data_IF_293696543414
#
_entry.id   IF_293696543414
#
_cell.length_a   1.000
_cell.length_b   1.000
_cell.length_c   1.000
_cell.angle_alpha   90.00
_cell.angle_beta   90.00
_cell.angle_gamma   90.00
#
_symmetry.space_group_name_H-M   'P 1'
#
loop_
_entity.id
_entity.type
_entity.pdbx_description
1 polymer ?
2 non-polymer ?
3 non-polymer ?
4 non-polymer ?
5 water ?
#
# COMPACT_ATOMS: atom_id res chain seq x y z
N UNK A 15 27.88 4.35 20.61
CA UNK A 15 26.64 4.09 19.87
C UNK A 15 26.04 2.71 20.19
N UNK A 16 24.74 2.68 20.49
CA UNK A 16 24.06 1.44 20.80
C UNK A 16 23.98 0.56 19.56
N UNK A 17 24.25 -0.74 19.73
CA UNK A 17 24.19 -1.72 18.66
C UNK A 17 23.03 -2.68 18.90
N UNK A 18 22.46 -3.18 17.81
CA UNK A 18 21.36 -4.14 17.88
C UNK A 18 21.55 -5.18 16.79
N UNK A 19 21.66 -6.45 17.19
CA UNK A 19 21.71 -7.60 16.29
C UNK A 19 22.68 -7.38 15.13
N UNK A 20 23.84 -6.80 15.41
CA UNK A 20 24.86 -6.61 14.39
C UNK A 20 25.00 -5.19 13.89
N UNK A 21 23.89 -4.47 13.78
CA UNK A 21 23.90 -3.15 13.18
C UNK A 21 24.18 -2.06 14.21
N UNK A 22 24.75 -0.96 13.73
CA UNK A 22 24.77 0.27 14.50
C UNK A 22 23.36 0.85 14.56
N UNK A 23 23.00 1.46 15.70
CA UNK A 23 21.72 2.15 15.85
C UNK A 23 22.01 3.48 16.55
N UNK A 24 22.47 4.45 15.75
CA UNK A 24 22.96 5.73 16.26
C UNK A 24 21.82 6.72 16.40
N UNK A 25 21.00 6.49 17.43
CA UNK A 25 19.79 7.29 17.65
C UNK A 25 19.87 8.15 18.89
N UNK A 26 20.91 8.02 19.71
CA UNK A 26 21.03 8.77 20.93
C UNK A 26 21.09 10.26 20.71
N UNK A 27 20.86 11.05 21.77
CA UNK A 27 20.55 10.53 23.11
C UNK A 27 19.06 10.41 23.40
N UNK A 28 18.21 10.92 22.50
CA UNK A 28 16.78 11.05 22.81
C UNK A 28 16.09 9.69 22.90
N UNK A 29 16.58 8.69 22.19
CA UNK A 29 15.91 7.40 22.09
C UNK A 29 16.78 6.32 22.72
N UNK A 30 16.28 5.72 23.80
CA UNK A 30 17.01 4.73 24.57
C UNK A 30 16.20 3.45 24.68
N UNK A 31 16.76 2.47 25.38
CA UNK A 31 16.10 1.20 25.67
C UNK A 31 15.63 0.53 24.37
N UNK A 32 16.54 0.47 23.40
CA UNK A 32 16.20 -0.08 22.10
C UNK A 32 15.92 -1.58 22.18
N UNK A 33 15.04 -2.05 21.30
CA UNK A 33 14.66 -3.45 21.26
C UNK A 33 14.40 -3.86 19.81
N UNK A 34 14.99 -4.96 19.38
CA UNK A 34 14.87 -5.43 18.01
C UNK A 34 13.43 -5.82 17.70
N UNK A 35 13.05 -5.68 16.42
CA UNK A 35 11.71 -6.03 15.97
C UNK A 35 11.78 -6.79 14.65
N UNK A 36 12.35 -6.16 13.62
CA UNK A 36 12.36 -6.76 12.30
C UNK A 36 13.57 -6.34 11.49
N UNK A 37 13.59 -6.76 10.24
CA UNK A 37 14.72 -6.49 9.36
C UNK A 37 14.23 -6.54 7.91
N UNK A 38 14.90 -5.76 7.06
CA UNK A 38 14.62 -5.77 5.64
C UNK A 38 15.85 -6.03 4.81
N UNK A 39 15.79 -5.71 3.51
CA UNK A 39 16.95 -5.91 2.66
C UNK A 39 18.05 -4.89 2.97
N UNK A 40 17.65 -3.65 3.26
CA UNK A 40 18.58 -2.57 3.55
C UNK A 40 18.07 -1.76 4.73
N UNK A 41 17.43 -2.43 5.69
CA UNK A 41 16.85 -1.73 6.82
C UNK A 41 16.67 -2.63 8.03
N UNK A 42 16.35 -2.00 9.15
CA UNK A 42 16.14 -2.69 10.41
C UNK A 42 15.22 -1.84 11.28
N UNK A 43 14.26 -2.49 11.93
CA UNK A 43 13.27 -1.81 12.76
C UNK A 43 13.51 -2.19 14.21
N UNK A 44 13.44 -1.19 15.08
CA UNK A 44 13.54 -1.39 16.52
C UNK A 44 12.51 -0.52 17.23
N UNK A 45 12.08 -0.97 18.39
CA UNK A 45 11.30 -0.12 19.29
C UNK A 45 12.26 0.60 20.24
N UNK A 46 11.82 1.75 20.74
CA UNK A 46 12.73 2.60 21.49
C UNK A 46 11.91 3.50 22.41
N UNK A 47 12.52 3.87 23.53
CA UNK A 47 11.90 4.81 24.46
C UNK A 47 12.30 6.23 24.09
N UNK A 48 11.29 7.08 23.90
CA UNK A 48 11.48 8.49 23.56
C UNK A 48 11.37 9.30 24.85
N UNK A 49 12.51 9.67 25.43
CA UNK A 49 12.51 10.32 26.73
C UNK A 49 11.80 11.67 26.68
N UNK A 50 11.90 12.37 25.55
CA UNK A 50 11.27 13.69 25.44
C UNK A 50 9.76 13.60 25.59
N UNK A 51 9.13 12.66 24.88
CA UNK A 51 7.69 12.49 24.92
C UNK A 51 7.23 11.40 25.88
N UNK A 52 8.16 10.64 26.46
CA UNK A 52 7.86 9.63 27.48
C UNK A 52 6.94 8.53 26.93
N UNK A 53 7.25 8.06 25.72
CA UNK A 53 6.50 6.98 25.10
C UNK A 53 7.47 6.14 24.27
N UNK A 54 7.17 4.85 24.14
CA UNK A 54 7.97 3.99 23.28
C UNK A 54 7.53 4.17 21.82
N UNK A 55 8.50 4.31 20.94
CA UNK A 55 8.26 4.60 19.53
C UNK A 55 8.91 3.51 18.69
N UNK A 56 8.58 3.52 17.39
CA UNK A 56 9.24 2.68 16.41
C UNK A 56 10.30 3.51 15.68
N UNK A 57 11.46 2.90 15.43
CA UNK A 57 12.54 3.55 14.69
C UNK A 57 13.01 2.62 13.60
N UNK A 58 12.98 3.09 12.36
CA UNK A 58 13.40 2.30 11.20
C UNK A 58 14.71 2.88 10.67
N UNK A 59 15.77 2.07 10.71
CA UNK A 59 17.06 2.45 10.15
C UNK A 59 17.09 2.05 8.69
N UNK A 60 17.47 2.99 7.82
CA UNK A 60 17.51 2.78 6.38
C UNK A 60 18.92 3.08 5.91
N UNK A 61 19.46 2.20 5.07
CA UNK A 61 20.82 2.33 4.52
C UNK A 61 20.75 2.19 3.01
N UNK A 62 20.29 3.23 2.31
CA UNK A 62 19.96 3.11 0.87
C UNK A 62 20.98 3.71 -0.09
N UNK A 63 22.07 4.29 0.39
CA UNK A 63 22.86 5.20 -0.43
C UNK A 63 23.80 4.49 -1.39
N UNK A 64 23.91 3.16 -1.33
CA UNK A 64 24.73 2.43 -2.29
C UNK A 64 23.97 2.09 -3.57
N UNK A 65 22.66 2.31 -3.62
CA UNK A 65 21.86 1.81 -4.72
C UNK A 65 20.87 2.86 -5.20
N UNK A 66 20.76 2.96 -6.52
CA UNK A 66 19.90 3.94 -7.17
C UNK A 66 18.45 3.82 -6.69
N UNK A 67 17.91 2.60 -6.70
CA UNK A 67 16.49 2.40 -6.46
C UNK A 67 16.14 2.50 -4.98
N UNK A 68 17.06 2.13 -4.09
CA UNK A 68 16.81 2.32 -2.66
C UNK A 68 16.69 3.81 -2.34
N UNK A 69 17.55 4.63 -2.94
CA UNK A 69 17.46 6.07 -2.76
C UNK A 69 16.14 6.62 -3.29
N UNK A 70 15.70 6.14 -4.45
CA UNK A 70 14.40 6.54 -4.97
C UNK A 70 13.28 6.23 -3.99
N UNK A 71 13.22 4.99 -3.53
CA UNK A 71 12.14 4.58 -2.63
C UNK A 71 12.19 5.33 -1.32
N UNK A 72 13.39 5.55 -0.78
CA UNK A 72 13.52 6.32 0.46
C UNK A 72 13.06 7.75 0.27
N UNK A 73 13.45 8.37 -0.85
CA UNK A 73 13.06 9.76 -1.10
C UNK A 73 11.54 9.87 -1.26
N UNK A 74 10.94 8.97 -2.04
CA UNK A 74 9.49 8.99 -2.20
C UNK A 74 8.79 8.88 -0.85
N UNK A 75 9.17 7.89 -0.04
CA UNK A 75 8.53 7.69 1.25
C UNK A 75 8.64 8.94 2.13
N UNK A 76 9.82 9.54 2.20
CA UNK A 76 10.00 10.72 3.05
C UNK A 76 9.21 11.90 2.50
N UNK A 77 9.28 12.13 1.19
CA UNK A 77 8.58 13.29 0.62
C UNK A 77 7.08 13.21 0.85
N UNK A 78 6.49 12.04 0.61
CA UNK A 78 5.05 11.89 0.72
C UNK A 78 4.59 11.99 2.17
N UNK A 79 5.24 11.23 3.06
CA UNK A 79 4.77 11.18 4.45
C UNK A 79 4.93 12.51 5.16
N UNK A 80 5.93 13.30 4.79
CA UNK A 80 6.10 14.61 5.42
C UNK A 80 5.04 15.60 4.97
N UNK A 81 4.41 15.36 3.83
CA UNK A 81 3.36 16.23 3.32
C UNK A 81 1.97 15.77 3.71
N UNK A 82 1.80 14.51 4.08
CA UNK A 82 0.53 13.96 4.53
C UNK A 82 0.39 14.12 6.04
N UNK A 83 -0.85 14.37 6.49
CA UNK A 83 -1.21 14.30 7.91
C UNK A 83 -2.61 13.70 7.99
N UNK A 84 -2.71 12.44 8.40
CA UNK A 84 -3.99 11.75 8.41
C UNK A 84 -3.97 10.62 9.44
N UNK A 85 -5.09 10.45 10.14
CA UNK A 85 -5.16 9.47 11.23
C UNK A 85 -4.90 8.04 10.75
N UNK A 86 -5.21 7.73 9.48
CA UNK A 86 -5.04 6.37 8.98
C UNK A 86 -3.81 6.21 8.10
N UNK A 87 -2.86 7.14 8.20
CA UNK A 87 -1.58 7.07 7.50
C UNK A 87 -0.48 7.26 8.53
N UNK A 88 0.50 6.34 8.56
CA UNK A 88 1.56 6.44 9.55
C UNK A 88 2.34 7.72 9.33
N UNK A 89 2.56 8.45 10.41
CA UNK A 89 3.30 9.69 10.31
C UNK A 89 4.78 9.46 10.45
N UNK A 90 5.53 10.52 10.12
CA UNK A 90 6.95 10.59 10.47
C UNK A 90 7.07 11.60 11.60
N UNK A 91 7.47 11.13 12.78
CA UNK A 91 7.60 12.00 13.94
C UNK A 91 8.94 12.70 14.00
N UNK A 92 10.00 12.04 13.54
CA UNK A 92 11.35 12.54 13.65
C UNK A 92 12.19 11.81 12.62
N UNK A 93 13.27 12.45 12.19
CA UNK A 93 14.25 11.80 11.33
C UNK A 93 15.62 12.09 11.90
N UNK A 94 16.42 11.04 12.08
CA UNK A 94 17.76 11.13 12.65
C UNK A 94 18.77 10.79 11.56
N UNK A 95 19.77 11.65 11.41
CA UNK A 95 20.85 11.41 10.45
C UNK A 95 22.00 12.34 10.81
N UNK A 96 23.17 12.03 10.24
CA UNK A 96 24.37 12.82 10.49
C UNK A 96 24.17 14.27 10.09
N UNK A 97 24.94 15.20 10.67
CA UNK A 97 24.75 16.62 10.34
C UNK A 97 25.24 17.00 8.95
N UNK A 98 26.07 16.19 8.29
CA UNK A 98 26.58 16.52 6.97
C UNK A 98 26.31 15.36 6.02
N UNK A 99 26.30 15.68 4.72
CA UNK A 99 26.12 14.61 3.72
C UNK A 99 27.27 13.63 3.80
N UNK A 100 28.50 14.14 3.93
CA UNK A 100 29.69 13.29 3.98
C UNK A 100 29.58 12.24 5.06
N UNK A 101 28.97 12.59 6.20
CA UNK A 101 28.89 11.69 7.33
C UNK A 101 27.61 10.88 7.36
N UNK A 102 26.64 11.18 6.48
CA UNK A 102 25.37 10.47 6.46
C UNK A 102 25.53 9.16 5.70
N UNK A 103 25.44 8.06 6.43
CA UNK A 103 25.42 6.73 5.82
C UNK A 103 24.09 6.00 6.02
N UNK A 104 23.33 6.38 7.04
CA UNK A 104 22.03 5.81 7.31
C UNK A 104 21.06 6.95 7.60
N UNK A 105 19.77 6.66 7.48
CA UNK A 105 18.74 7.56 7.97
C UNK A 105 17.81 6.76 8.88
N UNK A 106 17.42 7.37 9.99
CA UNK A 106 16.54 6.74 10.96
C UNK A 106 15.20 7.47 10.93
N UNK A 107 14.14 6.74 10.63
CA UNK A 107 12.79 7.29 10.58
C UNK A 107 12.05 6.85 11.84
N UNK A 108 11.60 7.82 12.64
CA UNK A 108 10.89 7.57 13.88
C UNK A 108 9.40 7.71 13.64
N UNK A 109 8.63 6.71 14.05
CA UNK A 109 7.21 6.66 13.80
C UNK A 109 6.50 6.15 15.05
N UNK A 110 5.17 6.32 15.06
CA UNK A 110 4.37 5.79 16.16
C UNK A 110 4.58 4.29 16.30
N UNK A 111 4.65 3.83 17.54
CA UNK A 111 4.82 2.40 17.80
C UNK A 111 3.48 1.69 17.64
N UNK A 112 3.45 0.70 16.75
CA UNK A 112 2.23 -0.06 16.46
C UNK A 112 2.41 -1.50 16.94
N UNK A 113 1.31 -2.08 17.43
CA UNK A 113 1.41 -3.42 18.04
C UNK A 113 1.69 -4.49 17.00
N UNK A 114 1.02 -4.44 15.85
CA UNK A 114 1.10 -5.52 14.88
C UNK A 114 0.74 -4.96 13.50
N UNK A 115 0.68 -5.85 12.51
CA UNK A 115 0.16 -5.48 11.20
C UNK A 115 -0.89 -6.53 10.81
N UNK A 116 -1.61 -6.23 9.72
CA UNK A 116 -2.71 -7.10 9.33
C UNK A 116 -2.20 -8.46 8.87
N UNK A 117 -1.01 -8.52 8.28
CA UNK A 117 -0.46 -9.80 7.86
C UNK A 117 -0.22 -10.73 9.04
N UNK A 118 0.43 -10.22 10.09
CA UNK A 118 0.65 -11.04 11.28
C UNK A 118 -0.66 -11.38 11.97
N UNK A 119 -1.62 -10.46 11.95
CA UNK A 119 -2.91 -10.71 12.56
C UNK A 119 -3.67 -11.82 11.85
N UNK A 120 -3.67 -11.80 10.51
CA UNK A 120 -4.43 -12.80 9.77
C UNK A 120 -3.80 -14.18 9.85
N UNK A 121 -2.54 -14.29 10.26
CA UNK A 121 -1.91 -15.59 10.40
C UNK A 121 -2.48 -16.39 11.57
N UNK A 122 -3.03 -15.71 12.58
CA UNK A 122 -3.46 -16.40 13.78
C UNK A 122 -4.88 -16.08 14.25
N UNK A 123 -5.47 -14.96 13.83
CA UNK A 123 -6.69 -14.45 14.43
C UNK A 123 -7.84 -14.43 13.43
N UNK A 124 -8.99 -14.91 13.88
CA UNK A 124 -10.24 -14.73 13.15
C UNK A 124 -10.82 -13.35 13.45
N UNK A 125 -11.30 -12.67 12.42
CA UNK A 125 -11.83 -11.33 12.57
C UNK A 125 -13.35 -11.39 12.63
N UNK A 126 -13.93 -10.78 13.67
CA UNK A 126 -15.38 -10.62 13.69
C UNK A 126 -15.81 -9.71 12.54
N UNK A 127 -17.10 -9.76 12.22
CA UNK A 127 -17.62 -8.89 11.16
C UNK A 127 -17.41 -7.42 11.53
N UNK A 128 -17.55 -7.09 12.81
CA UNK A 128 -17.36 -5.70 13.23
C UNK A 128 -15.91 -5.26 13.04
N UNK A 129 -14.95 -6.15 13.30
CA UNK A 129 -13.55 -5.81 13.05
C UNK A 129 -13.26 -5.68 11.56
N UNK A 130 -13.83 -6.57 10.74
CA UNK A 130 -13.64 -6.45 9.30
C UNK A 130 -14.18 -5.12 8.80
N UNK A 131 -15.40 -4.76 9.22
CA UNK A 131 -15.99 -3.49 8.83
C UNK A 131 -15.13 -2.32 9.29
N UNK A 132 -14.63 -2.37 10.52
CA UNK A 132 -13.85 -1.27 11.07
C UNK A 132 -12.51 -1.12 10.35
N UNK A 133 -11.81 -2.23 10.12
CA UNK A 133 -10.54 -2.15 9.39
C UNK A 133 -10.74 -1.62 7.99
N UNK A 134 -11.75 -2.14 7.28
CA UNK A 134 -11.99 -1.73 5.90
C UNK A 134 -12.33 -0.25 5.82
N UNK A 135 -13.15 0.24 6.75
CA UNK A 135 -13.46 1.66 6.78
C UNK A 135 -12.20 2.51 6.89
N UNK A 136 -11.29 2.12 7.80
CA UNK A 136 -10.08 2.90 8.03
C UNK A 136 -9.14 2.84 6.83
N UNK A 137 -9.04 1.67 6.20
CA UNK A 137 -8.26 1.55 4.97
C UNK A 137 -8.79 2.53 3.92
N UNK A 138 -10.11 2.52 3.70
CA UNK A 138 -10.68 3.37 2.66
C UNK A 138 -10.64 4.85 3.04
N UNK A 139 -10.73 5.17 4.34
CA UNK A 139 -10.61 6.55 4.77
C UNK A 139 -9.22 7.09 4.45
N UNK A 140 -8.19 6.29 4.75
CA UNK A 140 -6.83 6.69 4.40
C UNK A 140 -6.61 6.73 2.89
N UNK A 141 -7.15 5.75 2.17
CA UNK A 141 -7.01 5.74 0.72
C UNK A 141 -7.65 6.98 0.09
N UNK A 142 -8.81 7.39 0.62
CA UNK A 142 -9.45 8.60 0.10
C UNK A 142 -8.51 9.79 0.16
N UNK A 143 -7.84 9.98 1.28
CA UNK A 143 -6.88 11.07 1.42
C UNK A 143 -5.71 10.91 0.45
N UNK A 144 -5.16 9.70 0.34
CA UNK A 144 -4.05 9.44 -0.58
C UNK A 144 -4.44 9.78 -2.01
N UNK A 145 -5.57 9.25 -2.47
CA UNK A 145 -6.02 9.50 -3.84
C UNK A 145 -6.41 10.95 -4.03
N UNK A 146 -6.93 11.60 -2.98
CA UNK A 146 -7.26 13.02 -3.10
C UNK A 146 -6.00 13.86 -3.29
N UNK A 147 -4.83 13.31 -2.94
CA UNK A 147 -3.55 13.98 -3.18
C UNK A 147 -2.97 13.65 -4.55
N UNK A 148 -3.76 12.99 -5.41
CA UNK A 148 -3.31 12.53 -6.74
C UNK A 148 -2.18 11.53 -6.64
N UNK A 149 -2.16 10.76 -5.55
CA UNK A 149 -1.12 9.78 -5.29
C UNK A 149 -1.73 8.39 -5.33
N UNK A 150 -0.98 7.43 -5.88
CA UNK A 150 -1.30 6.02 -5.85
C UNK A 150 -0.32 5.30 -4.92
N UNK A 151 -0.84 4.54 -3.96
CA UNK A 151 0.04 3.81 -3.05
C UNK A 151 0.83 2.74 -3.79
N UNK A 152 0.14 1.89 -4.55
CA UNK A 152 0.70 0.92 -5.49
C UNK A 152 1.32 -0.30 -4.83
N UNK A 153 1.18 -0.47 -3.51
CA UNK A 153 1.63 -1.71 -2.88
C UNK A 153 0.83 -1.98 -1.61
N UNK A 154 -0.49 -1.80 -1.70
CA UNK A 154 -1.35 -2.12 -0.58
C UNK A 154 -1.45 -3.64 -0.40
N UNK A 155 -1.24 -4.10 0.83
CA UNK A 155 -1.27 -5.50 1.21
C UNK A 155 -1.34 -5.57 2.73
N UNK A 156 -1.67 -6.73 3.32
CA UNK A 156 -1.82 -6.77 4.79
C UNK A 156 -0.59 -6.33 5.57
N UNK A 157 0.61 -6.65 5.09
CA UNK A 157 1.80 -6.30 5.86
C UNK A 157 2.07 -4.79 5.87
N UNK A 158 1.44 -4.02 4.98
CA UNK A 158 1.60 -2.57 4.95
C UNK A 158 0.46 -1.86 5.66
N UNK A 159 -0.32 -2.58 6.46
CA UNK A 159 -1.39 -2.01 7.28
C UNK A 159 -1.06 -2.28 8.73
N UNK A 160 -0.61 -1.25 9.46
CA UNK A 160 -0.23 -1.38 10.85
C UNK A 160 -1.43 -1.17 11.76
N UNK A 161 -1.40 -1.84 12.91
CA UNK A 161 -2.47 -1.74 13.90
C UNK A 161 -1.86 -1.61 15.28
N UNK A 162 -2.47 -0.77 16.12
CA UNK A 162 -2.04 -0.65 17.50
C UNK A 162 -2.98 -1.46 18.40
N UNK A 163 -2.81 -1.35 19.71
CA UNK A 163 -3.54 -2.20 20.65
C UNK A 163 -5.01 -1.88 20.72
N UNK A 164 -5.44 -0.71 20.23
CA UNK A 164 -6.85 -0.38 20.21
C UNK A 164 -7.41 -0.50 18.80
N UNK A 165 -6.64 -1.16 17.93
CA UNK A 165 -7.09 -1.52 16.50
C UNK A 165 -7.22 -0.22 15.59
N UNK A 166 -6.46 0.82 15.93
CA UNK A 166 -6.29 1.95 15.02
C UNK A 166 -5.41 1.48 13.86
N UNK A 167 -5.87 1.68 12.62
CA UNK A 167 -5.17 1.18 11.44
C UNK A 167 -4.46 2.32 10.74
N UNK A 168 -3.20 2.10 10.35
CA UNK A 168 -2.44 3.11 9.63
C UNK A 168 -1.73 2.51 8.42
N UNK A 169 -1.90 3.16 7.27
CA UNK A 169 -1.27 2.73 6.03
C UNK A 169 0.19 3.17 6.04
N UNK A 170 1.09 2.26 5.69
CA UNK A 170 2.51 2.56 5.68
C UNK A 170 3.14 2.15 4.34
N UNK A 171 4.43 2.47 4.21
CA UNK A 171 5.29 2.15 3.08
C UNK A 171 4.83 2.77 1.76
N UNK A 172 5.24 4.01 1.51
CA UNK A 172 4.96 4.71 0.27
C UNK A 172 6.17 4.75 -0.67
N UNK A 173 7.13 3.85 -0.45
CA UNK A 173 8.34 3.82 -1.28
C UNK A 173 8.07 3.46 -2.73
N UNK A 174 6.93 2.84 -3.02
CA UNK A 174 6.57 2.47 -4.38
C UNK A 174 5.45 3.33 -4.95
N UNK A 175 5.11 4.43 -4.29
CA UNK A 175 4.02 5.29 -4.74
C UNK A 175 4.37 6.02 -6.04
N UNK A 176 3.32 6.48 -6.71
CA UNK A 176 3.45 7.33 -7.90
C UNK A 176 2.35 8.38 -7.88
N UNK A 177 2.59 9.45 -8.62
CA UNK A 177 1.54 10.42 -8.93
C UNK A 177 0.67 9.84 -10.04
N UNK A 178 -0.64 9.92 -9.86
CA UNK A 178 -1.55 9.34 -10.85
C UNK A 178 -1.37 9.99 -12.21
N UNK A 179 -1.58 9.18 -13.24
CA UNK A 179 -1.40 9.64 -14.62
C UNK A 179 -2.23 8.77 -15.55
N UNK A 180 -3.56 8.84 -15.49
CA UNK A 180 -4.38 7.93 -16.31
C UNK A 180 -4.21 8.12 -17.79
N UNK A 181 -3.80 9.32 -18.24
CA UNK A 181 -3.62 9.54 -19.67
C UNK A 181 -2.44 8.76 -20.26
N UNK A 182 -1.54 8.25 -19.43
CA UNK A 182 -0.37 7.52 -19.91
C UNK A 182 -0.33 6.08 -19.37
N UNK A 183 -1.49 5.52 -19.03
CA UNK A 183 -1.52 4.25 -18.32
C UNK A 183 -1.46 3.04 -19.25
N UNK A 184 -1.84 3.19 -20.51
CA UNK A 184 -1.92 2.04 -21.40
C UNK A 184 -0.54 1.56 -21.85
N UNK A 185 -0.33 0.26 -21.82
CA UNK A 185 0.93 -0.34 -22.26
C UNK A 185 0.62 -1.71 -22.88
N UNK A 186 1.66 -2.52 -23.06
CA UNK A 186 1.54 -3.80 -23.73
C UNK A 186 1.37 -4.97 -22.77
N UNK A 187 1.43 -6.17 -23.35
CA UNK A 187 0.98 -7.40 -22.69
C UNK A 187 2.11 -8.04 -21.90
N UNK A 188 1.84 -8.37 -20.63
CA UNK A 188 2.76 -9.11 -19.77
C UNK A 188 4.11 -8.40 -19.61
N UNK A 189 4.09 -7.08 -19.44
CA UNK A 189 5.33 -6.34 -19.29
C UNK A 189 5.45 -5.56 -18.00
N UNK A 190 4.35 -5.30 -17.30
CA UNK A 190 4.38 -4.44 -16.14
C UNK A 190 4.50 -5.26 -14.86
N UNK A 191 5.12 -4.64 -13.85
CA UNK A 191 5.44 -5.26 -12.58
C UNK A 191 5.13 -4.21 -11.51
N UNK A 192 3.88 -4.20 -11.06
CA UNK A 192 3.38 -3.23 -10.09
C UNK A 192 2.71 -3.99 -8.96
N UNK A 193 2.94 -3.52 -7.72
CA UNK A 193 2.35 -4.10 -6.52
C UNK A 193 2.89 -5.50 -6.22
N UNK A 194 2.44 -6.09 -5.11
CA UNK A 194 2.82 -7.46 -4.73
C UNK A 194 1.83 -8.44 -5.33
N UNK A 195 2.33 -9.62 -5.72
CA UNK A 195 1.64 -10.48 -6.70
C UNK A 195 0.18 -10.72 -6.33
N UNK A 196 -0.09 -11.19 -5.10
CA UNK A 196 -1.44 -11.58 -4.74
C UNK A 196 -2.43 -10.42 -4.76
N UNK A 197 -1.94 -9.18 -4.73
CA UNK A 197 -2.78 -7.98 -4.63
C UNK A 197 -2.73 -7.17 -5.92
N UNK A 198 -2.27 -7.79 -7.00
CA UNK A 198 -1.96 -7.13 -8.25
C UNK A 198 -3.16 -7.25 -9.18
N UNK A 199 -3.65 -6.12 -9.68
CA UNK A 199 -4.87 -6.11 -10.47
C UNK A 199 -4.67 -6.81 -11.82
N UNK A 200 -5.72 -7.38 -12.41
CA UNK A 200 -5.51 -8.15 -13.64
C UNK A 200 -4.94 -7.32 -14.78
N UNK A 201 -5.33 -6.04 -14.87
CA UNK A 201 -4.87 -5.23 -15.99
C UNK A 201 -3.37 -5.00 -15.98
N UNK A 202 -2.70 -5.13 -14.82
CA UNK A 202 -1.24 -5.01 -14.80
C UNK A 202 -0.60 -6.04 -15.71
N UNK A 203 -1.12 -7.26 -15.73
CA UNK A 203 -0.60 -8.28 -16.62
C UNK A 203 -1.01 -8.06 -18.08
N UNK A 204 -2.04 -7.26 -18.32
CA UNK A 204 -2.69 -7.17 -19.62
C UNK A 204 -2.31 -5.92 -20.41
N UNK A 205 -2.46 -4.72 -19.81
CA UNK A 205 -2.28 -3.50 -20.60
C UNK A 205 -2.12 -2.24 -19.76
N UNK A 206 -1.77 -2.32 -18.47
CA UNK A 206 -1.74 -1.14 -17.62
C UNK A 206 -0.38 -1.00 -16.95
N UNK A 207 0.18 0.22 -16.98
CA UNK A 207 1.37 0.57 -16.22
C UNK A 207 1.10 0.79 -14.74
N UNK A 208 -0.16 0.77 -14.32
CA UNK A 208 -0.49 1.00 -12.92
C UNK A 208 -0.45 2.44 -12.49
N UNK A 209 -0.94 3.35 -13.33
CA UNK A 209 -0.95 4.78 -13.08
C UNK A 209 -2.36 5.31 -12.82
N UNK A 210 -3.30 4.44 -12.45
CA UNK A 210 -4.67 4.85 -12.18
C UNK A 210 -5.07 4.38 -10.78
N UNK A 211 -5.98 5.14 -10.17
CA UNK A 211 -6.41 4.85 -8.80
C UNK A 211 -7.06 3.48 -8.65
N UNK A 212 -7.62 2.92 -9.72
CA UNK A 212 -8.26 1.62 -9.62
C UNK A 212 -7.28 0.52 -9.24
N UNK A 213 -5.99 0.70 -9.48
CA UNK A 213 -4.98 -0.28 -9.04
C UNK A 213 -5.10 -0.51 -7.54
N UNK A 214 -5.25 0.57 -6.77
CA UNK A 214 -5.30 0.47 -5.31
C UNK A 214 -6.60 -0.18 -4.83
N UNK A 215 -7.72 0.13 -5.50
CA UNK A 215 -9.00 -0.44 -5.10
C UNK A 215 -8.98 -1.97 -5.24
N UNK A 216 -8.37 -2.47 -6.32
CA UNK A 216 -8.23 -3.91 -6.47
C UNK A 216 -7.53 -4.52 -5.26
N UNK A 217 -6.38 -3.95 -4.88
CA UNK A 217 -5.64 -4.43 -3.72
C UNK A 217 -6.53 -4.44 -2.48
N UNK A 218 -7.30 -3.38 -2.27
CA UNK A 218 -8.18 -3.33 -1.11
C UNK A 218 -9.21 -4.45 -1.18
N UNK A 219 -9.72 -4.74 -2.38
CA UNK A 219 -10.62 -5.86 -2.55
C UNK A 219 -9.98 -7.18 -2.15
N UNK A 220 -8.73 -7.40 -2.55
CA UNK A 220 -8.03 -8.61 -2.17
C UNK A 220 -7.85 -8.70 -0.66
N UNK A 221 -7.58 -7.57 -0.02
CA UNK A 221 -7.41 -7.55 1.43
C UNK A 221 -8.72 -7.89 2.13
N UNK A 222 -9.83 -7.34 1.64
CA UNK A 222 -11.14 -7.62 2.24
C UNK A 222 -11.47 -9.10 2.17
N UNK A 223 -11.22 -9.73 1.01
CA UNK A 223 -11.48 -11.16 0.88
C UNK A 223 -10.60 -11.94 1.84
N UNK A 224 -9.35 -11.50 2.02
CA UNK A 224 -8.46 -12.17 2.96
C UNK A 224 -8.92 -11.99 4.40
N UNK A 225 -9.51 -10.84 4.72
CA UNK A 225 -10.07 -10.65 6.07
C UNK A 225 -11.26 -11.55 6.32
N UNK A 226 -11.97 -11.95 5.26
CA UNK A 226 -13.16 -12.78 5.40
C UNK A 226 -12.83 -14.24 5.68
N UNK A 227 -11.70 -14.74 5.16
CA UNK A 227 -11.38 -16.16 5.29
C UNK A 227 -10.02 -16.46 5.88
N UNK A 228 -9.17 -15.46 6.10
CA UNK A 228 -7.78 -15.64 6.54
C UNK A 228 -6.92 -16.33 5.50
N UNK A 229 -7.34 -16.34 4.24
CA UNK A 229 -6.54 -16.88 3.14
C UNK A 229 -6.53 -15.90 1.98
N UNK A 230 -5.42 -15.77 1.27
CA UNK A 230 -5.42 -14.91 0.07
C UNK A 230 -6.39 -15.44 -0.97
N UNK A 231 -7.16 -14.52 -1.57
CA UNK A 231 -8.21 -14.94 -2.50
C UNK A 231 -7.62 -15.38 -3.84
N UNK A 232 -6.50 -14.79 -4.24
CA UNK A 232 -5.86 -15.09 -5.53
C UNK A 232 -4.40 -15.47 -5.28
N UNK A 233 -4.14 -16.69 -4.80
CA UNK A 233 -2.76 -17.09 -4.42
C UNK A 233 -1.91 -17.60 -5.58
N UNK A 234 -1.61 -16.70 -6.51
CA UNK A 234 -0.75 -17.08 -7.63
C UNK A 234 0.64 -17.46 -7.15
N UNK A 235 1.22 -18.48 -7.80
CA UNK A 235 2.50 -19.04 -7.39
C UNK A 235 3.70 -18.35 -8.05
N UNK A 236 3.45 -17.43 -8.97
CA UNK A 236 4.48 -16.68 -9.68
C UNK A 236 3.74 -15.65 -10.54
N UNK A 237 4.51 -14.77 -11.19
CA UNK A 237 3.93 -13.64 -11.90
C UNK A 237 2.87 -14.07 -12.91
N UNK A 238 3.19 -15.07 -13.72
CA UNK A 238 2.30 -15.47 -14.80
C UNK A 238 1.09 -16.26 -14.30
N UNK A 239 1.19 -16.87 -13.12
CA UNK A 239 0.10 -17.64 -12.56
C UNK A 239 -1.02 -16.77 -11.99
N UNK A 240 -0.73 -15.49 -11.70
CA UNK A 240 -1.69 -14.67 -10.96
C UNK A 240 -3.00 -14.51 -11.71
N UNK A 241 -2.93 -14.29 -13.03
CA UNK A 241 -4.16 -14.09 -13.81
C UNK A 241 -5.02 -15.36 -13.85
N UNK A 242 -4.39 -16.54 -13.79
CA UNK A 242 -5.14 -17.80 -13.71
C UNK A 242 -6.09 -17.80 -12.53
N UNK A 243 -5.59 -17.38 -11.36
CA UNK A 243 -6.40 -17.40 -10.15
C UNK A 243 -7.52 -16.35 -10.21
N UNK A 244 -7.22 -15.17 -10.75
CA UNK A 244 -8.23 -14.12 -10.85
C UNK A 244 -9.36 -14.57 -11.76
N UNK A 245 -9.03 -15.04 -12.96
CA UNK A 245 -10.05 -15.47 -13.91
C UNK A 245 -10.72 -16.76 -13.49
N UNK A 246 -10.04 -17.61 -12.72
CA UNK A 246 -10.69 -18.81 -12.20
C UNK A 246 -11.86 -18.52 -11.28
N UNK A 247 -11.86 -17.35 -10.65
CA UNK A 247 -12.93 -16.96 -9.74
C UNK A 247 -13.89 -15.98 -10.40
N UNK A 248 -13.39 -14.97 -11.09
CA UNK A 248 -14.27 -14.00 -11.75
C UNK A 248 -14.96 -14.56 -12.97
N UNK A 249 -14.41 -15.62 -13.58
CA UNK A 249 -14.96 -16.12 -14.82
C UNK A 249 -14.44 -15.32 -16.00
N UNK A 250 -14.89 -15.74 -17.19
CA UNK A 250 -14.45 -15.09 -18.41
C UNK A 250 -14.98 -13.66 -18.45
N UNK A 251 -14.16 -12.69 -18.87
CA UNK A 251 -14.66 -11.32 -19.03
C UNK A 251 -15.68 -11.22 -20.17
N UNK A 252 -16.62 -10.31 -19.99
CA UNK A 252 -17.66 -10.10 -20.98
C UNK A 252 -17.07 -9.51 -22.26
N UNK A 253 -17.87 -9.57 -23.33
CA UNK A 253 -17.50 -8.95 -24.59
C UNK A 253 -17.29 -7.45 -24.42
N UNK A 254 -18.15 -6.81 -23.63
CA UNK A 254 -18.01 -5.38 -23.38
C UNK A 254 -16.67 -5.07 -22.72
N UNK A 255 -16.26 -5.87 -21.73
CA UNK A 255 -14.98 -5.63 -21.07
C UNK A 255 -13.81 -5.91 -22.01
N UNK A 256 -13.95 -6.91 -22.89
CA UNK A 256 -12.89 -7.18 -23.86
C UNK A 256 -12.78 -6.07 -24.88
N UNK A 257 -13.89 -5.44 -25.26
CA UNK A 257 -13.84 -4.34 -26.22
C UNK A 257 -13.09 -3.13 -25.66
N UNK A 258 -12.99 -3.01 -24.33
CA UNK A 258 -12.23 -1.94 -23.70
C UNK A 258 -10.72 -2.21 -23.69
N UNK A 259 -10.29 -3.41 -24.05
CA UNK A 259 -8.88 -3.75 -24.17
C UNK A 259 -8.55 -3.67 -25.66
N UNK A 260 -7.93 -2.57 -26.08
CA UNK A 260 -7.63 -2.44 -27.50
C UNK A 260 -6.37 -3.21 -27.88
N UNK A 261 -5.44 -3.42 -26.95
CA UNK A 261 -4.22 -4.15 -27.28
C UNK A 261 -4.58 -5.56 -27.75
N UNK A 262 -4.04 -5.92 -28.90
CA UNK A 262 -4.44 -7.17 -29.55
C UNK A 262 -3.82 -8.39 -28.87
N UNK A 263 -2.57 -8.28 -28.42
CA UNK A 263 -1.96 -9.41 -27.72
C UNK A 263 -2.71 -9.72 -26.43
N UNK A 264 -3.06 -8.69 -25.67
CA UNK A 264 -3.83 -8.89 -24.45
C UNK A 264 -5.22 -9.45 -24.75
N UNK A 265 -5.93 -8.83 -25.70
CA UNK A 265 -7.29 -9.28 -25.99
C UNK A 265 -7.28 -10.69 -26.55
N UNK A 266 -6.33 -11.03 -27.43
CA UNK A 266 -6.33 -12.36 -28.04
C UNK A 266 -5.97 -13.44 -27.03
N UNK A 267 -5.09 -13.13 -26.08
CA UNK A 267 -4.83 -14.09 -25.01
C UNK A 267 -6.11 -14.43 -24.28
N UNK A 268 -6.89 -13.42 -23.90
CA UNK A 268 -8.14 -13.67 -23.20
C UNK A 268 -9.12 -14.42 -24.11
N UNK A 269 -9.11 -14.12 -25.40
CA UNK A 269 -10.02 -14.80 -26.33
C UNK A 269 -9.64 -16.26 -26.54
N UNK A 270 -8.37 -16.62 -26.35
CA UNK A 270 -7.93 -17.99 -26.56
C UNK A 270 -8.28 -18.90 -25.39
N UNK A 271 -8.75 -18.37 -24.27
CA UNK A 271 -9.05 -19.19 -23.11
C UNK A 271 -10.42 -19.84 -23.24
N UNK A 272 -10.61 -21.02 -22.64
CA UNK A 272 -11.95 -21.61 -22.57
C UNK A 272 -12.86 -20.79 -21.66
N UNK A 273 -14.16 -20.91 -21.92
CA UNK A 273 -15.16 -20.24 -21.08
C UNK A 273 -15.08 -20.73 -19.65
N UNK A 274 -15.00 -19.79 -18.71
CA UNK A 274 -15.04 -20.07 -17.28
C UNK A 274 -16.19 -19.29 -16.66
N UNK A 275 -17.00 -19.98 -15.85
CA UNK A 275 -18.08 -19.32 -15.13
C UNK A 275 -17.56 -18.60 -13.88
N UNK A 276 -18.24 -17.52 -13.53
CA UNK A 276 -17.98 -16.84 -12.27
C UNK A 276 -18.33 -17.76 -11.10
N UNK A 277 -17.45 -17.80 -10.10
CA UNK A 277 -17.71 -18.51 -8.85
C UNK A 277 -18.41 -17.54 -7.90
N UNK A 278 -19.61 -17.85 -7.41
CA UNK A 278 -20.33 -16.89 -6.57
C UNK A 278 -19.58 -16.63 -5.28
N UNK A 279 -19.55 -15.36 -4.87
CA UNK A 279 -18.83 -15.01 -3.65
C UNK A 279 -19.42 -15.70 -2.43
N UNK A 280 -20.75 -15.93 -2.43
CA UNK A 280 -21.38 -16.54 -1.27
C UNK A 280 -21.04 -18.02 -1.14
N UNK A 281 -20.61 -18.67 -2.22
CA UNK A 281 -20.07 -20.02 -2.11
C UNK A 281 -18.64 -20.01 -1.57
N UNK A 282 -17.86 -18.99 -1.90
CA UNK A 282 -16.50 -18.89 -1.36
C UNK A 282 -16.49 -18.43 0.09
N UNK A 283 -17.45 -17.60 0.48
CA UNK A 283 -17.51 -17.03 1.83
C UNK A 283 -18.90 -17.24 2.42
N UNK A 284 -19.25 -18.49 2.76
CA UNK A 284 -20.61 -18.74 3.25
C UNK A 284 -20.96 -18.05 4.56
N UNK A 285 -19.97 -17.64 5.37
CA UNK A 285 -20.24 -16.97 6.63
C UNK A 285 -20.35 -15.46 6.49
N UNK A 286 -19.98 -14.91 5.35
CA UNK A 286 -19.77 -13.48 5.23
C UNK A 286 -21.08 -12.69 5.23
N UNK A 287 -20.97 -11.43 5.67
CA UNK A 287 -22.06 -10.45 5.52
C UNK A 287 -22.35 -10.24 4.03
N UNK A 288 -23.65 -10.30 3.67
CA UNK A 288 -24.00 -10.14 2.27
C UNK A 288 -23.65 -8.76 1.75
N UNK A 289 -23.74 -7.74 2.62
CA UNK A 289 -23.33 -6.39 2.21
C UNK A 289 -21.83 -6.35 1.96
N UNK A 290 -21.05 -7.06 2.79
CA UNK A 290 -19.61 -7.13 2.56
C UNK A 290 -19.31 -7.77 1.21
N UNK A 291 -20.07 -8.81 0.84
CA UNK A 291 -19.81 -9.49 -0.42
C UNK A 291 -20.21 -8.65 -1.62
N UNK A 292 -21.29 -7.86 -1.49
CA UNK A 292 -21.65 -6.91 -2.53
C UNK A 292 -20.53 -5.89 -2.77
N UNK A 293 -19.96 -5.35 -1.68
CA UNK A 293 -18.86 -4.41 -1.85
C UNK A 293 -17.63 -5.12 -2.41
N UNK A 294 -17.34 -6.32 -1.90
CA UNK A 294 -16.20 -7.09 -2.42
C UNK A 294 -16.31 -7.24 -3.94
N UNK A 295 -17.50 -7.59 -4.43
CA UNK A 295 -17.69 -7.77 -5.86
C UNK A 295 -17.41 -6.48 -6.63
N UNK A 296 -17.80 -5.34 -6.06
CA UNK A 296 -17.59 -4.07 -6.74
C UNK A 296 -16.12 -3.64 -6.72
N UNK A 297 -15.35 -4.05 -5.70
CA UNK A 297 -13.93 -3.74 -5.72
C UNK A 297 -13.15 -4.70 -6.61
N UNK A 298 -13.53 -5.98 -6.63
CA UNK A 298 -12.88 -6.96 -7.49
C UNK A 298 -13.61 -7.11 -8.82
N UNK A 299 -13.89 -5.97 -9.45
CA UNK A 299 -14.44 -5.93 -10.79
C UNK A 299 -13.30 -6.01 -11.81
N UNK A 300 -13.47 -6.83 -12.84
CA UNK A 300 -12.40 -7.04 -13.81
C UNK A 300 -12.08 -5.74 -14.56
N UNK A 301 -13.10 -5.08 -15.07
CA UNK A 301 -12.91 -3.85 -15.84
C UNK A 301 -12.56 -2.69 -14.92
N UNK A 302 -11.38 -2.09 -15.03
CA UNK A 302 -11.03 -1.01 -14.10
C UNK A 302 -11.90 0.23 -14.25
N UNK A 303 -12.48 0.45 -15.44
CA UNK A 303 -13.39 1.59 -15.61
C UNK A 303 -14.71 1.38 -14.89
N UNK A 304 -15.12 0.12 -14.69
CA UNK A 304 -16.33 -0.16 -13.93
C UNK A 304 -16.06 -0.37 -12.44
N UNK A 305 -14.80 -0.50 -12.06
CA UNK A 305 -14.44 -0.77 -10.68
C UNK A 305 -14.84 0.40 -9.79
N UNK A 306 -15.35 0.08 -8.60
CA UNK A 306 -15.81 1.11 -7.67
C UNK A 306 -14.61 1.97 -7.25
N UNK A 307 -14.86 3.26 -7.05
CA UNK A 307 -13.84 4.20 -6.56
C UNK A 307 -13.95 4.37 -5.05
N UNK A 308 -12.93 5.02 -4.47
CA UNK A 308 -12.81 5.01 -3.01
C UNK A 308 -13.98 5.75 -2.36
N UNK A 309 -14.43 6.85 -2.95
CA UNK A 309 -15.54 7.58 -2.32
C UNK A 309 -16.86 6.83 -2.44
N UNK A 310 -17.06 6.08 -3.53
CA UNK A 310 -18.23 5.21 -3.60
C UNK A 310 -18.15 4.09 -2.57
N UNK A 311 -16.96 3.53 -2.36
CA UNK A 311 -16.82 2.41 -1.43
C UNK A 311 -17.14 2.84 0.00
N UNK A 312 -16.65 4.03 0.39
CA UNK A 312 -16.97 4.55 1.71
C UNK A 312 -18.48 4.69 1.91
N UNK A 313 -19.22 4.98 0.86
CA UNK A 313 -20.66 5.18 0.95
C UNK A 313 -21.44 3.89 0.82
N UNK A 314 -20.78 2.74 0.69
CA UNK A 314 -21.49 1.47 0.51
C UNK A 314 -22.25 1.12 1.79
N UNK A 315 -23.44 0.50 1.67
CA UNK A 315 -24.20 0.15 2.88
C UNK A 315 -23.40 -0.65 3.90
N UNK A 316 -22.42 -1.43 3.49
CA UNK A 316 -21.66 -2.22 4.45
C UNK A 316 -20.97 -1.33 5.48
N UNK A 317 -20.64 -0.09 5.10
CA UNK A 317 -19.91 0.83 5.97
C UNK A 317 -20.81 1.91 6.56
N UNK A 318 -22.14 1.75 6.51
CA UNK A 318 -23.02 2.85 6.88
C UNK A 318 -22.91 3.22 8.35
N UNK A 319 -22.38 2.34 9.20
CA UNK A 319 -22.24 2.67 10.62
C UNK A 319 -21.16 3.72 10.85
N UNK A 320 -20.16 3.79 9.95
CA UNK A 320 -19.03 4.70 10.07
C UNK A 320 -19.04 5.85 9.07
N UNK A 321 -19.73 5.69 7.94
CA UNK A 321 -19.64 6.66 6.84
C UNK A 321 -20.04 8.06 7.29
N UNK A 322 -19.15 9.02 7.05
CA UNK A 322 -19.33 10.42 7.40
C UNK A 322 -18.37 11.28 6.59
N UNK A 323 -18.79 11.75 5.40
CA UNK A 323 -17.86 12.47 4.52
C UNK A 323 -17.23 13.71 5.14
N UNK A 324 -17.94 14.39 6.04
CA UNK A 324 -17.33 15.53 6.72
C UNK A 324 -16.23 15.11 7.68
N UNK A 325 -16.14 13.82 8.02
CA UNK A 325 -15.08 13.28 8.85
C UNK A 325 -14.14 12.37 8.04
N UNK A 326 -14.09 12.57 6.73
CA UNK A 326 -13.21 11.80 5.84
C UNK A 326 -12.44 12.83 5.02
N UNK A 327 -11.39 13.42 5.61
CA UNK A 327 -10.77 14.59 5.00
C UNK A 327 -9.94 14.24 3.77
N UNK A 328 -9.67 15.27 2.98
CA UNK A 328 -8.87 15.16 1.78
C UNK A 328 -7.63 16.01 1.93
N UNK A 329 -6.68 15.82 1.02
CA UNK A 329 -5.40 16.49 1.10
C UNK A 329 -5.52 17.97 0.80
N UNK A 330 -4.73 18.76 1.53
CA UNK A 330 -4.74 20.21 1.37
C UNK A 330 -4.28 20.62 -0.02
N UNK A 331 -3.28 19.93 -0.57
CA UNK A 331 -2.83 20.21 -1.93
C UNK A 331 -2.22 18.96 -2.55
N UNK A 332 -2.74 18.49 -3.67
CA UNK A 332 -2.21 17.27 -4.28
C UNK A 332 -0.83 17.47 -4.90
N UNK A 333 -0.17 16.34 -5.13
CA UNK A 333 1.04 16.34 -5.95
C UNK A 333 0.66 16.60 -7.40
N UNK A 334 1.21 17.67 -7.98
CA UNK A 334 0.80 18.07 -9.32
C UNK A 334 1.50 17.26 -10.41
N UNK A 335 2.74 16.85 -10.19
CA UNK A 335 3.48 16.06 -11.17
C UNK A 335 4.42 15.11 -10.45
N UNK A 336 4.73 14.00 -11.11
CA UNK A 336 5.71 13.06 -10.58
C UNK A 336 7.07 13.74 -10.49
N UNK A 337 7.83 13.41 -9.44
CA UNK A 337 9.14 14.01 -9.21
C UNK A 337 10.08 13.76 -10.38
N UNK A 339 13.90 11.57 -8.51
CA UNK A 339 13.12 10.99 -9.59
C UNK A 339 13.76 9.75 -10.19
N UNK A 340 13.76 9.68 -11.53
CA UNK A 340 13.99 8.43 -12.25
C UNK A 340 15.47 8.24 -12.60
N UNK A 341 16.00 9.06 -13.50
CA UNK A 341 17.36 8.91 -13.98
C UNK A 341 18.37 9.69 -13.14
N UNK A 342 17.98 10.12 -11.95
CA UNK A 342 18.86 10.92 -11.11
C UNK A 342 19.90 10.02 -10.45
N UNK A 343 21.19 10.35 -10.52
CA UNK A 343 22.20 9.52 -9.86
C UNK A 343 21.98 9.46 -8.36
N UNK A 344 22.50 8.40 -7.76
CA UNK A 344 22.32 8.21 -6.32
C UNK A 344 22.99 9.34 -5.53
N UNK A 345 24.01 9.99 -6.11
CA UNK A 345 24.61 11.13 -5.44
C UNK A 345 23.60 12.27 -5.30
N UNK A 346 22.83 12.54 -6.35
CA UNK A 346 21.82 13.59 -6.28
C UNK A 346 20.65 13.18 -5.39
N UNK A 347 20.28 11.90 -5.42
CA UNK A 347 19.21 11.42 -4.55
C UNK A 347 19.61 11.56 -3.08
N UNK A 348 20.87 11.28 -2.77
CA UNK A 348 21.35 11.44 -1.40
C UNK A 348 21.25 12.90 -0.96
N UNK A 349 21.63 13.82 -1.84
CA UNK A 349 21.53 15.24 -1.54
C UNK A 349 20.09 15.65 -1.30
N UNK A 350 19.16 15.08 -2.09
CA UNK A 350 17.75 15.43 -1.90
C UNK A 350 17.19 14.81 -0.64
N UNK A 351 17.63 13.60 -0.29
CA UNK A 351 17.24 13.02 0.99
C UNK A 351 17.80 13.88 2.13
N UNK A 352 19.06 14.29 2.03
CA UNK A 352 19.62 15.21 3.01
C UNK A 352 18.75 16.46 3.14
N UNK A 353 18.40 17.07 2.00
CA UNK A 353 17.67 18.32 2.03
C UNK A 353 16.26 18.15 2.57
N UNK A 354 15.62 17.01 2.26
CA UNK A 354 14.26 16.76 2.74
C UNK A 354 14.21 16.46 4.23
N UNK A 355 15.33 16.11 4.84
CA UNK A 355 15.36 15.75 6.25
C UNK A 355 15.93 16.85 7.14
N UNK A 356 16.25 18.02 6.57
CA UNK A 356 16.92 19.05 7.34
C UNK A 356 16.05 19.65 8.44
N UNK A 357 14.72 19.56 8.31
CA UNK A 357 13.81 20.16 9.28
C UNK A 357 13.85 19.48 10.65
N UNK A 358 14.47 18.31 10.76
CA UNK A 358 14.55 17.60 12.03
C UNK A 358 15.89 17.77 12.71
N UNK A 359 16.75 18.63 12.19
CA UNK A 359 18.03 18.98 12.78
C UNK A 359 17.87 20.18 13.72
N UNK A 360 18.67 20.27 14.79
CA UNK A 360 19.69 19.29 15.21
C UNK A 360 19.09 18.03 15.81
X LIG B 1 6.28 -11.77 -8.68
X LIG B 1 7.25 -11.78 -9.76
X LIG B 1 6.18 -10.43 -8.11
X LIG B 1 6.68 -12.70 -7.63
X LIG B 1 4.97 -12.17 -9.19
X LIG C 1 10.27 1.15 -8.12
X LIG C 1 9.34 2.03 -7.40
X LIG C 1 11.55 1.83 -8.28
X LIG C 1 9.71 0.84 -9.44
X LIG C 1 10.46 -0.08 -7.37
X LIG D 1 6.60 -1.78 12.95
X LIG D 1 6.43 -0.49 12.60
X LIG D 1 5.92 0.36 13.53
X LIG D 1 7.25 -1.51 10.94
X LIG D 1 5.59 -0.09 14.72
X LIG D 1 6.26 -2.17 14.18
X LIG D 1 5.77 -1.35 15.03
X LIG D 1 6.03 -4.40 7.06
X LIG D 1 5.49 -3.02 6.71
X LIG D 1 6.52 -1.94 6.93
X LIG D 1 6.43 -1.42 8.35
X LIG D 1 7.43 -3.79 11.86
X LIG D 1 8.67 -5.41 11.10
X LIG D 1 9.47 -5.88 9.92
X LIG D 1 7.23 -5.85 10.87
X LIG D 1 6.47 -4.56 10.98
X LIG D 1 5.74 1.63 13.23
X LIG D 1 6.85 -0.35 11.37
X LIG D 1 7.10 -2.40 11.90
X LIG D 1 4.46 -4.45 8.79
X LIG D 1 5.44 -5.00 8.08
X LIG D 1 10.50 -4.90 9.62
X LIG D 1 10.51 -4.49 8.42
X LIG D 1 10.48 -4.14 7.20
X LIG D 1 6.92 -4.91 6.41
X LIG D 1 8.62 -4.01 11.15
X LIG D 1 6.86 -6.59 12.00
X LIG D 1 5.28 -4.86 11.67
X LIG D 1 7.89 -1.82 9.35
X LIG E 1 -10.14 11.53 -5.03
X LIG E 1 -9.59 10.34 -5.76
X LIG E 1 -11.84 11.82 -5.61
X LIG E 1 -10.49 11.02 -3.32
X LIG F 1 2.81 -12.98 -3.17
X LIG F 1 1.90 -11.86 -2.76
X LIG F 1 4.45 -12.35 -3.63
X LIG F 1 3.30 -13.95 -1.70
X LIG G 1 -3.50 18.48 5.32
X LIG G 1 -3.69 17.69 4.07
X LIG G 1 -4.15 17.53 6.73
X LIG G 1 -1.75 18.52 5.75
X LIG H 1 -18.10 3.30 -11.54
X LIG H 1 -19.36 3.51 -10.75
X LIG H 1 -18.37 3.81 -13.26
X LIG H 1 -16.87 4.53 -11.05
#
# INVERSE_FOLDING_TARGET
HHHHHHMAAAAAAGPEMVRGQVFDVGPRYTNLSYIGEGAYGMVCSAYDNLNKVRVAIKKISPFEHQTYCQRTLREIKILLRFRHENIIGINDIIRAPTIEQMKDVYIVQDLMETDLYKLLKTQHLSNDHICYFLYQILRGLKYIHSANVLHRDLKPSNLLLNTTCDLKICDFGLARVADPDHDHTGFLTEYVATRWYRAPEIMLNSKGYTKSIDIWSVGCILAEMLSNRPIFPGKHYLDQLNHILGILGSPSQEDLNCIINLKARNYLLSLPHKNKVPWNRLFPNADSKALDLLDKMLTFNPHKRIEVEQALAHPYLEQYYDPSDEPIAEAPFKFDMELDDLPKEKLKELIFEETARFQPGYRS
SO4 S O1 O2 O3 O4
SO4 S O1 O2 O3 O4
DTW C4 C5 C6 C8 N1 N3 C2 CAC CAE CAF CAG CAS CAU CAV CAZ CBB N6 N7 N9 NAA NAB NAW NAX NAY OAD OAT OBA OBC SAH
DMS S O C1 C2
DMS S O C1 C2
DMS S O C1 C2
DMS S O C1 C2
#
